data_IF_491877406965
#
_entry.id   IF_491877406965
#
_cell.length_a   1.000
_cell.length_b   1.000
_cell.length_c   1.000
_cell.angle_alpha   90.00
_cell.angle_beta   90.00
_cell.angle_gamma   90.00
#
_symmetry.space_group_name_H-M   'P 1'
#
loop_
_entity.id
_entity.type
_entity.pdbx_description
1 polymer ?
#
# COMPACT_ATOMS: atom_id res chain seq x y z
N UNK A 1 15.11 -22.92 -24.21
CA UNK A 1 14.72 -22.14 -23.61
C UNK A 1 13.71 -20.80 -23.95
N UNK A 2 12.88 -21.41 -24.41
CA UNK A 2 11.94 -20.58 -25.09
C UNK A 2 10.97 -19.59 -24.16
N UNK A 3 11.02 -18.36 -23.71
CA UNK A 3 10.05 -18.15 -22.40
C UNK A 3 9.51 -17.32 -22.88
N UNK A 4 8.17 -18.15 -23.00
CA UNK A 4 6.63 -17.99 -23.93
C UNK A 4 6.29 -16.83 -23.47
N UNK A 5 5.57 -15.90 -24.08
CA UNK A 5 5.17 -14.26 -24.19
C UNK A 5 3.85 -14.82 -23.51
N UNK A 6 3.12 -15.70 -23.22
CA UNK A 6 2.12 -16.21 -22.48
C UNK A 6 2.35 -16.07 -20.45
N UNK A 7 3.89 -16.29 -20.47
CA UNK A 7 3.85 -15.94 -18.97
C UNK A 7 4.32 -14.17 -18.09
N UNK A 8 4.46 -13.50 -19.47
CA UNK A 8 4.41 -12.04 -19.48
C UNK A 8 3.49 -11.62 -19.70
N UNK A 9 1.97 -12.17 -20.54
CA UNK A 9 0.36 -11.90 -20.29
C UNK A 9 0.46 -12.17 -19.16
N UNK A 10 0.54 -13.30 -18.62
CA UNK A 10 -0.40 -13.81 -17.19
C UNK A 10 0.56 -12.99 -16.12
N UNK A 11 1.70 -12.39 -16.09
CA UNK A 11 1.97 -11.29 -15.06
C UNK A 11 1.46 -10.29 -15.41
N UNK A 12 1.20 -9.75 -16.46
CA UNK A 12 0.45 -8.21 -16.51
C UNK A 12 -1.11 -8.56 -16.66
N UNK A 13 -1.54 -9.71 -16.41
CA UNK A 13 -3.10 -9.80 -16.11
C UNK A 13 -3.36 -9.86 -14.50
N UNK A 14 -2.72 -10.84 -14.03
CA UNK A 14 -2.53 -10.80 -12.45
C UNK A 14 -1.84 -9.37 -11.84
N UNK A 15 -1.16 -8.83 -12.70
CA UNK A 15 -0.87 -7.10 -12.23
C UNK A 15 -2.13 -6.09 -12.30
N UNK A 16 -2.62 -6.33 -13.43
CA UNK A 16 -3.76 -5.16 -13.75
C UNK A 16 -5.39 -5.85 -13.00
N UNK A 17 -5.20 -7.09 -12.72
CA UNK A 17 -6.24 -7.50 -11.12
C UNK A 17 -5.81 -7.30 -10.15
N UNK A 18 -4.11 -6.81 -9.68
CA UNK A 18 -4.07 -6.30 -8.62
C UNK A 18 -3.85 -5.01 -8.29
N UNK A 19 -4.00 -4.11 -9.29
CA UNK A 19 -3.08 -2.60 -9.13
C UNK A 19 -4.51 -1.85 -9.16
N UNK A 20 -4.90 -1.37 -7.63
CA UNK A 20 -5.80 0.06 -7.13
C UNK A 20 -5.37 0.90 -8.31
N UNK A 21 -6.20 1.85 -8.66
CA UNK A 21 -6.09 2.93 -9.97
C UNK A 21 -4.74 3.53 -9.83
N UNK A 22 -4.93 4.02 -8.53
CA UNK A 22 -3.81 5.31 -7.76
C UNK A 22 -2.27 4.53 -8.70
N UNK A 23 -1.76 3.64 -8.73
CA UNK A 23 -0.40 2.84 -8.81
C UNK A 23 -0.33 3.13 -10.53
N UNK A 24 -1.32 3.15 -11.28
CA UNK A 24 -1.51 3.30 -12.76
C UNK A 24 -0.16 4.87 -13.03
N UNK A 25 -0.68 5.94 -12.81
CA UNK A 25 -0.26 7.19 -12.79
C UNK A 25 1.87 6.86 -12.80
N UNK A 26 1.95 6.44 -11.92
CA UNK A 26 3.62 6.22 -11.94
C UNK A 26 4.19 5.21 -12.37
N UNK A 27 3.48 4.33 -13.12
CA UNK A 27 3.99 3.55 -13.82
C UNK A 27 4.34 4.60 -15.15
N UNK A 28 3.37 5.36 -15.87
CA UNK A 28 3.68 5.94 -17.06
C UNK A 28 5.05 7.11 -16.49
N UNK A 29 5.40 7.53 -15.05
CA UNK A 29 6.33 8.33 -14.77
C UNK A 29 7.40 7.50 -14.85
N UNK A 30 7.64 6.37 -14.34
CA UNK A 30 9.01 5.20 -14.31
C UNK A 30 8.87 4.63 -15.52
N UNK A 31 8.82 4.60 -16.40
CA UNK A 31 8.70 4.15 -17.59
C UNK A 31 8.88 5.63 -19.01
N UNK A 32 8.32 6.42 -18.69
CA UNK A 32 8.78 8.23 -19.37
C UNK A 32 10.40 8.45 -19.17
N UNK A 33 10.63 8.48 -17.38
CA UNK A 33 11.95 8.36 -16.89
C UNK A 33 13.07 7.67 -17.50
N UNK A 34 12.57 6.34 -17.89
CA UNK A 34 13.62 5.43 -18.32
C UNK A 34 13.66 5.27 -20.06
N UNK A 35 12.79 6.12 -20.57
CA UNK A 35 13.20 7.19 -22.18
C UNK A 35 13.78 8.03 -22.17
N UNK A 36 13.78 9.30 -21.11
CA UNK A 36 14.61 10.34 -21.00
C UNK A 36 15.96 10.13 -20.10
N UNK A 37 16.07 8.99 -19.90
CA UNK A 37 17.12 8.61 -19.21
C UNK A 37 18.34 8.00 -20.63
N UNK A 38 17.84 7.78 -21.19
CA UNK A 38 18.16 7.13 -22.92
C UNK A 38 19.10 8.06 -23.20
N UNK A 39 18.40 9.54 -23.21
CA UNK A 39 18.72 10.59 -23.94
C UNK A 39 19.80 11.10 -23.14
N UNK A 40 19.75 11.47 -21.82
CA UNK A 40 19.76 12.33 -20.81
C UNK A 40 21.36 11.67 -20.77
N UNK A 41 21.51 10.43 -20.53
CA UNK A 41 22.67 9.72 -19.58
C UNK A 41 24.07 9.46 -21.09
N UNK A 42 24.86 9.85 -21.42
CA UNK A 42 26.08 9.78 -21.87
C UNK A 42 27.18 8.75 -21.25
N UNK A 43 27.56 9.27 -19.88
CA UNK A 43 28.68 8.73 -19.68
C UNK A 43 28.20 7.55 -18.63
N UNK A 44 29.21 6.52 -18.58
CA UNK A 44 28.89 5.41 -17.14
C UNK A 44 28.39 5.96 -16.06
N UNK A 45 28.95 6.87 -15.20
CA UNK A 45 28.82 7.26 -13.86
C UNK A 45 27.62 7.51 -13.81
N UNK A 46 26.58 8.23 -14.63
CA UNK A 46 25.96 9.09 -14.80
C UNK A 46 24.32 7.90 -14.77
N UNK A 47 24.63 6.61 -15.16
CA UNK A 47 23.84 5.32 -15.08
C UNK A 47 23.95 5.01 -13.46
N UNK A 48 25.01 4.99 -12.83
CA UNK A 48 25.60 4.70 -11.27
C UNK A 48 24.96 5.89 -10.48
N UNK A 49 24.72 7.30 -10.77
CA UNK A 49 24.26 7.74 -10.16
C UNK A 49 22.73 7.89 -10.70
N UNK A 50 21.96 7.67 -11.62
CA UNK A 50 20.51 7.41 -11.98
C UNK A 50 19.93 5.79 -11.15
N UNK A 51 20.77 5.40 -10.72
CA UNK A 51 20.60 4.09 -10.36
C UNK A 51 20.19 4.15 -8.96
N UNK A 52 21.21 4.92 -7.88
CA UNK A 52 21.67 5.61 -6.40
C UNK A 52 20.39 5.94 -6.57
N UNK A 53 19.63 7.55 -7.59
CA UNK A 53 19.06 8.38 -6.99
C UNK A 53 17.09 7.42 -6.87
N UNK A 54 17.15 6.28 -8.01
CA UNK A 54 16.12 5.40 -7.91
C UNK A 54 16.03 4.85 -6.74
N UNK A 55 17.49 3.82 -6.18
CA UNK A 55 17.46 2.94 -4.89
C UNK A 55 16.97 4.24 -3.73
N UNK A 56 17.76 5.20 -3.31
CA UNK A 56 17.35 6.36 -2.79
C UNK A 56 15.45 6.80 -2.71
N UNK A 57 15.17 6.51 -3.78
CA UNK A 57 13.75 6.99 -4.06
C UNK A 57 12.87 6.17 -3.02
N UNK A 58 13.04 4.77 -3.72
CA UNK A 58 12.65 3.61 -3.32
C UNK A 58 12.23 3.96 -1.42
N UNK A 59 13.40 4.15 -1.40
CA UNK A 59 14.23 3.73 0.55
C UNK A 59 13.22 5.02 1.02
N UNK A 60 13.62 5.54 0.46
CA UNK A 60 12.88 7.09 1.33
C UNK A 60 11.25 7.01 1.29
N UNK A 61 10.52 6.70 0.25
CA UNK A 61 9.22 5.85 0.15
C UNK A 61 8.85 5.24 0.92
N UNK A 62 9.50 3.90 1.30
CA UNK A 62 9.34 3.08 2.13
C UNK A 62 9.80 3.14 3.96
N UNK A 63 10.58 4.40 3.49
CA UNK A 63 10.97 4.80 5.38
C UNK A 63 9.28 6.24 5.72
N UNK A 64 9.22 6.54 4.81
CA UNK A 64 7.82 7.36 5.06
C UNK A 64 6.50 6.44 5.06
N UNK A 65 6.35 5.33 4.30
CA UNK A 65 5.07 4.26 4.21
C UNK A 65 5.56 3.15 5.24
N UNK A 66 6.23 3.40 6.55
CA UNK A 66 6.39 2.61 7.69
C UNK A 66 5.02 3.02 8.46
N UNK A 67 4.14 2.67 7.91
CA UNK A 67 3.47 2.03 9.02
C UNK A 67 3.14 1.01 10.22
N UNK A 68 3.67 1.52 11.25
CA UNK A 68 3.84 1.13 12.72
C UNK A 68 3.78 2.33 13.31
N UNK A 69 2.30 2.23 14.11
CA UNK A 69 2.42 3.35 14.72
C UNK A 69 1.58 4.78 14.28
N UNK A 70 0.61 5.18 14.28
CA UNK A 70 -0.29 6.55 14.63
C UNK A 70 0.61 7.36 15.47
N UNK A 71 1.59 8.05 15.07
CA UNK A 71 2.33 8.96 16.27
C UNK A 71 0.81 9.53 16.97
N UNK A 72 1.01 10.48 18.54
CA UNK A 72 -0.23 11.23 19.17
C UNK A 72 -0.57 12.02 18.57
N UNK A 73 0.71 12.61 17.45
CA UNK A 73 0.04 13.81 17.02
C UNK A 73 -0.95 13.49 15.43
N UNK A 74 -1.49 12.54 15.38
CA UNK A 74 -2.57 11.91 14.57
C UNK A 74 -3.88 12.24 15.04
N UNK A 75 -4.57 13.50 14.97
CA UNK A 75 -6.13 13.55 15.25
C UNK A 75 -6.96 13.66 14.11
N UNK A 76 -7.71 12.12 13.87
CA UNK A 76 -8.31 11.81 12.92
C UNK A 76 -9.81 12.59 13.10
N UNK A 77 -10.13 13.61 12.61
CA UNK A 77 -11.39 14.54 12.64
C UNK A 77 -12.29 13.41 12.88
N UNK A 78 -12.74 12.26 12.25
CA UNK A 78 -13.56 11.68 11.94
C UNK A 78 -13.68 10.22 12.47
N UNK A 79 -12.67 9.28 12.37
CA UNK A 79 -12.42 8.17 13.12
C UNK A 79 -11.27 7.63 13.47
N UNK A 80 -10.41 7.43 14.37
CA UNK A 80 -9.22 6.55 14.53
C UNK A 80 -9.46 4.83 14.76
N UNK A 81 -9.11 4.24 13.23
CA UNK A 81 -9.38 2.60 13.47
C UNK A 81 -7.79 2.21 13.93
N UNK A 82 -7.26 2.40 14.83
CA UNK A 82 -6.07 1.98 15.38
C UNK A 82 -5.79 0.81 15.60
N UNK A 83 -4.74 -0.52 15.92
CA UNK A 83 -4.62 -1.67 16.26
C UNK A 83 -5.00 -2.00 17.40
N UNK A 84 -4.91 -0.85 18.34
CA UNK A 84 -5.85 -0.81 20.00
C UNK A 84 -7.33 -1.22 19.48
N UNK A 85 -7.86 -0.28 19.16
CA UNK A 85 -9.50 -0.08 18.88
C UNK A 85 -9.66 -1.45 18.08
N UNK A 86 -8.83 -1.72 16.85
CA UNK A 86 -9.36 -3.10 16.50
C UNK A 86 -8.76 -4.49 16.85
N UNK A 87 -7.92 -4.73 17.96
CA UNK A 87 -7.80 -5.92 18.93
C UNK A 87 -9.03 -5.78 19.85
N UNK A 88 -9.63 -4.99 20.59
CA UNK A 88 -10.83 -4.46 21.17
C UNK A 88 -12.31 -4.51 20.51
N UNK A 89 -12.36 -4.20 19.41
CA UNK A 89 -13.81 -4.15 18.31
C UNK A 89 -13.85 -5.69 17.34
N UNK A 90 -12.81 -6.13 17.55
CA UNK A 90 -12.53 -7.18 16.66
C UNK A 90 -12.84 -7.31 15.12
N UNK A 91 -12.83 -6.20 14.70
CA UNK A 91 -13.63 -5.68 13.31
C UNK A 91 -14.16 -4.88 12.93
N UNK A 92 -14.50 -4.56 11.98
CA UNK A 92 -14.62 -2.76 11.91
C UNK A 92 -15.97 -3.10 10.25
N UNK A 93 -16.74 -2.67 10.14
CA UNK A 93 -17.23 -2.30 9.00
C UNK A 93 -17.74 -0.81 8.99
N UNK A 94 -17.60 -0.19 7.87
CA UNK A 94 -18.31 1.28 8.07
C UNK A 94 -19.35 1.26 6.52
N UNK A 95 -20.50 1.32 7.17
CA UNK A 95 -21.64 1.09 5.90
C UNK A 95 -22.13 2.50 5.84
N UNK A 96 -21.97 2.88 4.68
CA UNK A 96 -21.83 4.00 3.72
C UNK A 96 -23.03 4.58 3.64
N UNK A 97 -23.87 3.80 3.52
CA UNK A 97 -25.58 4.08 3.30
C UNK A 97 -26.30 4.16 4.12
N UNK A 98 -25.96 3.86 5.52
CA UNK A 98 -26.07 4.61 6.98
C UNK A 98 -25.50 5.61 7.67
N UNK A 99 -24.44 5.83 6.89
CA UNK A 99 -23.73 6.41 7.74
C UNK A 99 -22.93 5.76 8.88
N UNK A 100 -23.12 4.31 9.29
CA UNK A 100 -22.88 3.73 10.78
C UNK A 100 -21.04 2.64 10.62
N UNK A 101 -21.23 2.73 11.58
CA UNK A 101 -19.78 2.05 11.82
C UNK A 101 -20.32 0.76 13.13
N UNK A 102 -20.20 -0.02 12.58
CA UNK A 102 -20.75 -2.05 12.95
C UNK A 102 -19.00 -2.27 13.22
N UNK A 103 -19.36 -2.97 14.69
CA UNK A 103 -18.07 -3.40 15.07
C UNK A 103 -18.63 -5.49 15.57
N UNK A 104 -17.27 -5.70 14.97
CA UNK A 104 -17.56 -7.30 15.49
C UNK A 104 -18.30 -7.63 17.20
N UNK A 105 -17.94 -6.77 17.97
CA UNK A 105 -17.78 -6.74 19.64
C UNK A 105 -19.06 -6.42 19.86
N UNK A 106 -20.14 -5.68 18.70
CA UNK A 106 -21.50 -5.30 18.96
C UNK A 106 -22.30 -6.81 18.64
N UNK A 107 -22.12 -7.85 17.34
CA UNK A 107 -22.85 -8.74 17.27
C UNK A 107 -22.66 -9.68 17.93
N UNK A 108 -21.44 -10.04 18.17
CA UNK A 108 -20.73 -11.27 18.69
C UNK A 108 -19.87 -11.03 19.76
N UNK A 109 -19.45 -10.03 20.83
CA UNK A 109 -18.62 -9.96 21.65
C UNK A 109 -19.87 -10.58 23.01
N UNK A 110 -21.01 -11.12 23.33
CA UNK A 110 -21.50 -11.75 23.88
C UNK A 110 -20.74 -13.20 24.10
N UNK A 111 -20.84 -13.83 22.68
CA UNK A 111 -20.64 -15.28 22.66
C UNK A 111 -19.09 -15.44 23.43
N UNK A 112 -19.42 -16.87 24.03
CA UNK A 112 -18.27 -17.37 24.96
C UNK A 112 -17.03 -17.80 24.05
N UNK A 113 -16.70 -17.79 22.75
CA UNK A 113 -15.76 -17.77 21.83
C UNK A 113 -15.15 -16.75 21.67
N UNK A 114 -15.84 -15.70 21.72
CA UNK A 114 -15.09 -14.31 21.51
C UNK A 114 -13.78 -14.13 22.47
N UNK A 115 -13.26 -13.75 22.24
CA UNK A 115 -11.97 -12.92 22.81
C UNK A 115 -11.61 -11.53 22.52
N UNK A 116 -11.91 -10.37 23.32
CA UNK A 116 -11.26 -9.16 23.15
C UNK A 116 -9.47 -9.35 23.72
N UNK A 117 -9.02 -8.56 22.86
CA UNK A 117 -7.61 -8.58 23.52
C UNK A 117 -7.52 -7.41 24.78
N UNK A 118 -7.60 -7.84 26.00
CA UNK A 118 -7.89 -7.65 27.06
C UNK A 118 -6.57 -6.85 27.68
N UNK A 119 -6.00 -5.84 27.63
CA UNK A 119 -4.80 -5.28 28.18
C UNK A 119 -4.83 -5.81 29.86
#
# INVERSE_FOLDING_TARGET
>A
MTLSVSSVTDAAEQFLSESGFDRGPWLVVAFAAGIASWFALQDPWQWIAAIGAGLLMVMAGAAILKDRWLPMSCRPKWLKADGKFLARSGGLAIVLADQRIQTVSDHQGQHGWWRAELD
#
